data_IF_601874160300
#
_entry.id   IF_601874160300
#
_cell.length_a   1.000
_cell.length_b   1.000
_cell.length_c   1.000
_cell.angle_alpha   90.00
_cell.angle_beta   90.00
_cell.angle_gamma   90.00
#
_symmetry.space_group_name_H-M   'P 1'
#
loop_
_entity.id
_entity.type
_entity.pdbx_description
1 polymer ?
#
# COMPACT_ATOMS: atom_id res chain seq x y z
N UNK A 1 1.57 -30.80 16.42
CA UNK A 1 0.66 -30.05 16.75
C UNK A 1 0.15 -29.62 18.28
N UNK A 2 0.72 -28.98 19.00
CA UNK A 2 0.78 -28.20 20.47
C UNK A 2 -1.22 -28.20 20.36
N UNK A 3 -1.88 -28.64 21.46
CA UNK A 3 -3.13 -28.02 21.76
C UNK A 3 -3.50 -26.41 22.01
N UNK A 4 -4.37 -26.12 21.72
CA UNK A 4 -4.86 -24.53 22.56
C UNK A 4 -4.94 -24.13 23.54
N UNK A 5 -3.85 -23.54 24.04
CA UNK A 5 -3.71 -23.19 25.36
C UNK A 5 -4.81 -21.98 26.07
N UNK A 6 -5.99 -21.47 25.75
CA UNK A 6 -6.47 -20.46 25.88
C UNK A 6 -6.47 -19.27 26.89
N UNK A 7 -5.70 -19.72 27.67
CA UNK A 7 -4.97 -18.80 28.80
C UNK A 7 -3.73 -18.71 28.69
N UNK A 8 -3.06 -18.53 27.73
CA UNK A 8 -1.39 -18.00 27.37
C UNK A 8 -1.43 -17.02 26.42
N UNK A 9 -0.47 -16.00 26.36
CA UNK A 9 0.12 -15.15 25.54
C UNK A 9 0.36 -16.14 23.97
N UNK A 10 -0.64 -15.55 23.19
CA UNK A 10 -0.47 -16.17 21.35
C UNK A 10 0.84 -15.58 21.05
N UNK A 11 1.89 -16.32 20.48
CA UNK A 11 3.15 -15.93 20.07
C UNK A 11 3.16 -16.29 18.52
N UNK A 12 4.06 -15.30 17.76
CA UNK A 12 4.00 -15.71 16.52
C UNK A 12 4.45 -17.22 15.72
N UNK A 13 4.68 -17.74 16.55
CA UNK A 13 4.11 -19.46 16.56
C UNK A 13 3.11 -19.67 16.50
N UNK A 14 2.24 -19.81 17.10
CA UNK A 14 1.02 -19.27 17.63
C UNK A 14 -0.12 -18.86 16.16
N UNK A 15 -0.89 -19.81 15.67
CA UNK A 15 -1.76 -19.11 14.92
C UNK A 15 -3.40 -19.00 15.57
N UNK A 16 -3.59 -17.52 15.55
CA UNK A 16 -4.89 -16.87 16.09
C UNK A 16 -5.67 -17.60 14.87
N UNK A 17 -5.62 -17.71 13.48
CA UNK A 17 -6.92 -18.56 12.62
C UNK A 17 -5.76 -18.93 11.71
N UNK A 18 -5.87 -19.84 11.08
CA UNK A 18 -5.23 -20.74 9.78
C UNK A 18 -6.07 -21.56 8.88
N UNK A 19 -5.82 -21.42 7.57
CA UNK A 19 -6.56 -21.61 6.42
C UNK A 19 -5.18 -22.82 5.90
N UNK A 20 -6.18 -23.86 5.35
CA UNK A 20 -5.31 -24.59 4.24
C UNK A 20 -5.75 -24.23 3.01
N UNK A 21 -4.32 -23.64 2.11
CA UNK A 21 -5.07 -22.87 0.77
C UNK A 21 -5.25 -23.89 -0.44
N UNK A 22 -4.03 -25.04 0.39
CA UNK A 22 -4.05 -25.94 -0.91
C UNK A 22 -3.82 -27.20 -0.07
N UNK A 23 -2.95 -28.91 -0.46
CA UNK A 23 -3.35 -30.36 0.30
C UNK A 23 -1.55 -29.88 0.39
N UNK A 24 -0.84 -28.81 0.24
CA UNK A 24 0.39 -28.78 0.67
C UNK A 24 0.75 -27.64 1.23
N UNK A 25 0.18 -26.63 1.57
CA UNK A 25 0.05 -25.16 2.00
C UNK A 25 -1.14 -24.92 3.05
N UNK A 26 -0.04 -24.55 4.13
CA UNK A 26 -1.45 -23.75 5.53
C UNK A 26 -1.09 -22.39 5.26
N UNK A 27 -1.65 -21.15 5.47
CA UNK A 27 -1.51 -19.89 6.18
C UNK A 27 -2.27 -20.13 7.97
N UNK A 28 -1.73 -19.15 8.45
CA UNK A 28 -1.83 -18.84 9.70
C UNK A 28 -1.65 -17.48 9.84
N UNK A 29 -2.08 -16.80 10.74
CA UNK A 29 -2.56 -15.44 11.28
C UNK A 29 -2.08 -15.50 12.75
N UNK A 30 -0.98 -15.06 13.39
CA UNK A 30 -0.50 -14.71 14.81
C UNK A 30 -1.57 -13.83 15.61
N UNK A 31 -1.76 -12.61 14.49
CA UNK A 31 -2.23 -11.60 15.57
C UNK A 31 -3.63 -11.03 14.44
N UNK A 32 -4.17 -11.01 13.23
CA UNK A 32 -5.03 -10.99 12.06
C UNK A 32 -5.80 -12.08 12.37
N UNK A 33 -7.43 -11.84 12.10
CA UNK A 33 -8.37 -12.86 11.94
C UNK A 33 -8.80 -12.87 10.35
N UNK A 34 -8.41 -11.87 9.96
CA UNK A 34 -8.40 -11.73 8.26
C UNK A 34 -7.48 -12.65 7.85
N UNK A 35 -7.15 -13.80 6.86
CA UNK A 35 -6.56 -14.23 6.14
C UNK A 35 -7.02 -14.18 4.44
N UNK A 36 -4.89 -13.65 3.73
CA UNK A 36 -5.67 -13.74 2.32
C UNK A 36 -5.20 -15.04 1.94
N UNK A 37 -5.48 -15.34 0.55
CA UNK A 37 -5.30 -16.32 -0.31
C UNK A 37 -4.02 -15.45 -1.06
N UNK A 38 -3.02 -16.25 -0.82
CA UNK A 38 -1.51 -15.74 -1.42
C UNK A 38 -1.34 -15.82 -2.38
N UNK A 39 -0.89 -14.96 -3.34
CA UNK A 39 -0.40 -14.89 -4.85
C UNK A 39 0.54 -15.97 -5.22
N UNK A 40 0.28 -17.38 -4.87
CA UNK A 40 0.66 -18.65 -5.41
C UNK A 40 0.93 -18.63 -6.87
N UNK A 41 1.87 -19.13 -7.29
CA UNK A 41 1.45 -19.97 -9.40
C UNK A 41 3.08 -19.84 -9.70
N UNK A 42 3.63 -20.92 -10.49
CA UNK A 42 4.30 -20.63 -11.45
C UNK A 42 4.54 -19.89 -12.92
N UNK A 43 2.80 -19.53 -12.87
CA UNK A 43 2.36 -18.79 -14.51
C UNK A 43 1.29 -18.03 -13.93
N UNK A 44 1.71 -17.15 -13.00
CA UNK A 44 0.56 -16.37 -12.72
C UNK A 44 0.73 -15.02 -13.82
N UNK A 45 -0.46 -14.87 -14.71
CA UNK A 45 -0.52 -13.77 -15.29
C UNK A 45 -0.80 -12.65 -14.92
N UNK A 46 0.09 -11.99 -14.78
CA UNK A 46 -0.30 -10.34 -14.13
C UNK A 46 -1.01 -9.74 -15.84
N UNK A 47 -2.39 -8.64 -15.12
CA UNK A 47 -2.93 -7.99 -16.39
C UNK A 47 -4.06 -7.25 -15.04
N UNK A 48 -3.48 -5.73 -16.16
CA UNK A 48 -4.36 -4.63 -15.37
C UNK A 48 -5.94 -4.90 -15.56
N UNK A 49 -6.52 -4.30 -14.61
CA UNK A 49 -8.02 -4.41 -14.47
C UNK A 49 -8.70 -3.28 -15.13
N UNK A 50 -10.11 -2.94 -14.85
CA UNK A 50 -10.99 -1.91 -14.85
C UNK A 50 -10.80 -0.78 -13.66
N UNK A 51 -10.33 -1.30 -12.55
CA UNK A 51 -9.68 0.10 -11.45
C UNK A 51 -8.20 0.09 -11.70
N UNK A 52 -7.96 -0.06 -13.09
CA UNK A 52 -5.88 0.29 -13.44
C UNK A 52 -5.28 -0.29 -12.67
N UNK A 53 -5.50 -1.23 -11.73
CA UNK A 53 -4.96 -2.08 -10.84
C UNK A 53 -4.39 -3.31 -11.06
N UNK A 54 -3.44 -3.96 -10.35
CA UNK A 54 -2.96 -5.55 -10.84
C UNK A 54 -4.13 -6.45 -9.99
N UNK A 55 -4.91 -6.32 -9.12
CA UNK A 55 -5.55 -7.23 -8.76
C UNK A 55 -4.44 -7.53 -7.53
N UNK A 56 -5.16 -9.14 -7.60
CA UNK A 56 -3.93 -9.51 -6.49
C UNK A 56 -2.61 -9.45 -6.57
N UNK A 57 -1.87 -9.07 -7.67
CA UNK A 57 -0.80 -8.99 -7.91
C UNK A 57 -0.38 -7.35 -7.43
N UNK A 58 -0.94 -6.40 -7.22
CA UNK A 58 -0.78 -5.51 -6.68
C UNK A 58 -0.73 -5.34 -5.29
N UNK A 59 0.22 -4.57 -4.59
CA UNK A 59 0.73 -4.31 -3.34
C UNK A 59 -0.04 -3.32 -2.34
N UNK A 60 -1.05 -2.55 -3.25
CA UNK A 60 -2.04 -1.63 -2.46
C UNK A 60 -3.04 -2.12 -2.65
N UNK A 61 -3.63 -3.82 -3.14
CA UNK A 61 -4.94 -4.00 -2.72
C UNK A 61 -5.02 -5.85 -1.98
N UNK A 62 -3.74 -6.32 -2.17
CA UNK A 62 -3.38 -7.22 -1.61
C UNK A 62 -1.88 -7.77 -0.83
N UNK A 63 -1.88 -8.49 0.19
CA UNK A 63 -0.48 -8.93 0.84
C UNK A 63 0.26 -9.44 -0.41
N UNK A 64 1.38 -9.16 -0.28
CA UNK A 64 2.51 -9.46 -0.94
C UNK A 64 3.64 -10.83 -0.24
N UNK A 65 4.50 -11.59 -0.79
CA UNK A 65 5.24 -12.07 -0.21
C UNK A 65 6.64 -10.73 0.25
N UNK A 66 6.96 -11.39 1.79
CA UNK A 66 7.67 -10.47 2.40
C UNK A 66 9.11 -10.29 1.37
N UNK A 67 9.62 -9.12 1.47
CA UNK A 67 11.47 -8.85 0.63
C UNK A 67 11.84 -8.47 1.53
N UNK A 68 13.09 -8.50 1.40
CA UNK A 68 14.10 -8.12 2.07
C UNK A 68 14.15 -6.48 1.61
N UNK A 69 14.62 -6.13 0.38
CA UNK A 69 15.01 -5.31 -0.33
C UNK A 69 14.26 -4.09 -0.34
N UNK A 70 12.54 -4.65 -0.03
CA UNK A 70 11.56 -3.25 0.31
C UNK A 70 10.44 -4.23 1.14
N UNK A 71 10.74 -3.81 2.43
CA UNK A 71 10.51 -4.56 3.67
C UNK A 71 9.16 -3.65 4.18
N UNK A 72 9.23 -2.67 3.29
CA UNK A 72 8.24 -0.80 3.99
C UNK A 72 6.93 -1.50 3.24
N UNK A 73 6.87 -2.20 1.93
CA UNK A 73 5.72 -2.59 0.77
C UNK A 73 4.80 -3.41 2.19
N UNK A 74 5.09 -4.11 3.04
CA UNK A 74 3.86 -4.60 4.28
C UNK A 74 3.04 -3.63 4.64
N UNK A 75 3.86 -2.41 4.84
CA UNK A 75 2.74 -1.28 5.98
C UNK A 75 2.57 -0.35 4.54
N UNK A 76 2.20 -0.79 3.81
CA UNK A 76 1.26 -0.07 2.38
C UNK A 76 0.12 0.00 3.60
N UNK A 77 -0.75 1.18 3.04
CA UNK A 77 -2.33 0.90 3.78
C UNK A 77 -3.08 0.61 2.77
N UNK A 78 -4.08 -0.21 3.96
CA UNK A 78 -4.95 -0.82 2.86
C UNK A 78 -5.75 0.27 2.74
N UNK A 79 -6.80 0.20 1.21
CA UNK A 79 -7.21 1.10 0.97
C UNK A 79 -9.29 1.03 1.67
N UNK A 80 -9.60 2.01 1.96
CA UNK A 80 -10.48 2.46 2.33
C UNK A 80 -11.60 1.18 3.43
N UNK A 81 -11.51 1.17 4.64
CA UNK A 81 -12.49 0.49 5.59
C UNK A 81 -13.54 1.11 6.14
N UNK A 82 -13.60 2.49 6.08
CA UNK A 82 -14.42 3.32 6.44
C UNK A 82 -14.80 4.78 5.94
N UNK A 83 -15.85 5.20 6.14
CA UNK A 83 -16.43 6.30 5.04
C UNK A 83 -15.87 7.72 5.76
N UNK A 84 -15.52 7.64 7.46
CA UNK A 84 -14.75 8.44 8.19
C UNK A 84 -13.35 8.74 7.51
N UNK A 85 -12.73 8.38 7.02
CA UNK A 85 -11.31 8.48 6.89
C UNK A 85 -10.76 10.23 5.65
N UNK A 86 -10.22 10.99 6.48
CA UNK A 86 -10.21 11.93 5.94
C UNK A 86 -9.48 12.18 4.61
N UNK A 87 -8.33 11.05 4.52
CA UNK A 87 -8.06 10.77 3.44
C UNK A 87 -8.22 10.17 2.06
N UNK A 88 -9.99 9.78 2.10
CA UNK A 88 -10.89 9.24 0.97
C UNK A 88 -10.94 9.61 -0.36
N UNK A 89 -10.30 10.68 -0.66
CA UNK A 89 -10.33 11.49 -1.88
C UNK A 89 -8.73 10.88 -2.34
N UNK A 90 -8.04 9.95 -1.34
CA UNK A 90 -6.70 9.97 -2.07
C UNK A 90 -7.09 8.17 -2.77
N UNK A 91 -7.92 7.60 -2.12
CA UNK A 91 -7.95 6.33 -2.47
C UNK A 91 -9.06 6.00 -4.25
N UNK A 92 -9.93 7.17 -4.04
CA UNK A 92 -11.05 6.74 -5.43
C UNK A 92 -10.52 7.12 -6.49
N UNK A 93 -10.57 6.38 -8.02
CA UNK A 93 -10.12 6.83 -8.92
C UNK A 93 -11.61 7.88 -9.90
N UNK A 94 -11.00 8.73 -10.67
CA UNK A 94 -11.95 9.61 -11.44
C UNK A 94 -12.67 8.51 -12.07
N UNK A 95 -14.35 9.35 -12.29
CA UNK A 95 -15.24 8.47 -13.04
C UNK A 95 -15.63 9.87 -13.87
N UNK A 96 -16.49 9.31 -14.87
CA UNK A 96 -16.39 9.68 -16.18
C UNK A 96 -17.27 10.93 -16.09
N UNK A 97 -18.26 11.34 -15.02
CA UNK A 97 -18.93 12.42 -14.56
C UNK A 97 -18.46 13.58 -14.51
N UNK A 98 -17.05 13.81 -13.45
CA UNK A 98 -16.10 14.16 -13.34
C UNK A 98 -15.10 14.68 -14.56
N UNK A 99 -15.26 13.92 -15.62
CA UNK A 99 -14.41 14.48 -16.52
C UNK A 99 -14.90 15.08 -17.52
N UNK A 100 -14.04 16.19 -17.75
CA UNK A 100 -13.95 17.77 -17.98
C UNK A 100 -13.59 17.47 -19.37
N UNK A 101 -14.29 17.24 -21.00
CA UNK A 101 -13.48 16.84 -21.72
C UNK A 101 -13.06 18.44 -22.73
N UNK A 102 -12.11 18.58 -23.27
CA UNK A 102 -11.79 19.69 -23.96
C UNK A 102 -12.26 20.17 -25.84
N UNK A 103 -13.35 20.92 -25.74
CA UNK A 103 -13.50 20.99 -27.09
C UNK A 103 -14.08 20.11 -28.28
N UNK A 104 -15.52 19.44 -27.98
CA UNK A 104 -15.94 18.94 -28.90
C UNK A 104 -15.96 19.06 -30.70
N UNK A 105 -16.08 20.12 -30.42
CA UNK A 105 -15.38 20.62 -31.73
C UNK A 105 -14.55 20.64 -32.63
N UNK A 106 -13.34 20.03 -31.81
CA UNK A 106 -11.66 19.61 -32.35
C UNK A 106 -11.54 18.85 -33.20
N UNK A 107 -10.92 18.40 -33.80
CA UNK A 107 -10.33 17.47 -34.91
C UNK A 107 -9.88 16.58 -33.98
N UNK A 108 -9.44 16.09 -33.26
CA UNK A 108 -9.10 15.60 -31.83
C UNK A 108 -9.91 15.41 -30.72
N UNK A 109 -10.76 14.14 -30.84
CA UNK A 109 -11.60 14.33 -29.75
C UNK A 109 -11.02 13.03 -28.79
N UNK A 110 -11.71 13.45 -26.91
CA UNK A 110 -11.24 12.62 -25.94
C UNK A 110 -10.49 12.70 -24.86
N UNK A 111 -9.10 13.50 -25.28
CA UNK A 111 -8.98 14.67 -24.37
C UNK A 111 -9.66 15.58 -23.44
N UNK A 112 -9.30 15.42 -21.96
CA UNK A 112 -10.09 16.08 -21.01
C UNK A 112 -9.06 16.70 -19.95
N UNK A 113 -9.52 17.54 -18.91
CA UNK A 113 -9.49 17.30 -17.76
C UNK A 113 -9.98 17.11 -16.36
N UNK A 114 -9.36 16.50 -15.49
CA UNK A 114 -9.94 15.75 -14.58
C UNK A 114 -11.22 17.26 -13.60
N UNK A 115 -12.02 17.36 -13.14
CA UNK A 115 -12.78 18.33 -12.13
C UNK A 115 -12.24 19.03 -11.36
N UNK A 116 -12.14 20.24 -11.20
CA UNK A 116 -11.24 21.04 -10.46
C UNK A 116 -11.27 20.71 -8.70
N UNK A 117 -12.98 20.56 -8.25
CA UNK A 117 -12.68 20.07 -7.09
C UNK A 117 -12.48 18.91 -6.42
N UNK A 118 -12.62 17.80 -7.03
CA UNK A 118 -11.83 16.57 -7.03
C UNK A 118 -10.66 16.77 -7.55
N UNK A 119 -10.01 16.93 -8.37
CA UNK A 119 -8.61 17.27 -8.71
C UNK A 119 -7.79 17.75 -7.28
N UNK A 120 -8.37 19.12 -7.15
CA UNK A 120 -7.96 19.52 -5.72
C UNK A 120 -7.78 18.84 -4.55
N UNK A 121 -9.00 18.33 -4.27
CA UNK A 121 -9.19 17.49 -3.06
C UNK A 121 -7.88 15.95 -3.15
N UNK A 122 -8.14 15.62 -4.24
CA UNK A 122 -6.93 14.71 -4.25
C UNK A 122 -5.72 14.99 -4.50
N UNK A 123 -5.53 15.96 -4.78
CA UNK A 123 -4.20 16.77 -4.84
C UNK A 123 -3.70 17.17 -3.29
N UNK A 124 -4.75 17.97 -2.34
CA UNK A 124 -4.46 17.98 -0.56
C UNK A 124 -4.13 16.89 0.08
N UNK A 125 -4.90 16.33 -0.23
CA UNK A 125 -4.38 14.55 0.13
C UNK A 125 -2.99 14.19 0.15
N UNK A 126 -2.66 14.23 -1.48
CA UNK A 126 -1.31 14.14 -1.53
C UNK A 126 -0.17 14.44 -0.71
N UNK A 127 -0.55 16.11 -1.14
CA UNK A 127 0.43 17.16 -0.31
C UNK A 127 0.20 16.96 1.43
N UNK A 128 -0.47 16.40 1.67
CA UNK A 128 -0.36 16.57 3.14
C UNK A 128 0.13 15.12 3.61
N UNK A 129 0.18 13.84 3.04
CA UNK A 129 1.11 12.49 3.35
C UNK A 129 2.24 12.84 2.71
N UNK A 130 2.79 13.46 1.50
CA UNK A 130 3.96 13.81 1.25
C UNK A 130 4.74 14.57 2.32
N UNK A 131 4.07 15.65 2.60
CA UNK A 131 4.23 16.66 3.83
C UNK A 131 4.85 16.52 5.32
N UNK A 132 4.28 15.20 5.53
CA UNK A 132 4.32 14.70 6.62
C UNK A 132 5.64 13.23 6.91
N UNK A 133 5.51 13.06 5.33
CA UNK A 133 6.68 12.16 5.21
C UNK A 133 7.82 12.59 6.27
N UNK A 134 8.66 11.76 7.43
CA UNK A 134 9.48 12.42 8.10
C UNK A 134 10.70 12.57 7.11
N UNK A 135 11.74 13.42 7.42
CA UNK A 135 13.10 13.56 7.44
C UNK A 135 13.28 12.30 8.91
N UNK A 136 13.56 11.00 7.88
CA UNK A 136 14.25 9.61 8.10
C UNK A 136 15.83 10.19 9.01
N UNK A 137 15.64 9.87 10.30
CA UNK A 137 16.54 10.11 11.21
C UNK A 137 17.97 9.12 10.73
N UNK A 138 18.88 10.38 10.07
CA UNK A 138 20.05 9.44 9.50
C UNK A 138 20.86 8.36 10.51
N UNK A 139 20.24 7.46 10.91
CA UNK A 139 21.26 6.65 12.22
C UNK A 139 21.90 5.13 11.24
N UNK A 140 21.82 5.16 10.19
CA UNK A 140 22.43 4.11 9.37
C UNK A 140 21.78 4.15 7.56
N UNK A 141 22.95 3.15 7.18
CA UNK A 141 22.53 3.09 5.49
C UNK A 141 21.32 2.51 5.14
N UNK A 142 20.60 1.75 5.55
CA UNK A 142 19.24 1.72 5.21
C UNK A 142 18.26 2.25 5.36
N UNK A 143 18.57 3.32 6.55
CA UNK A 143 17.27 4.35 6.57
C UNK A 143 17.94 5.55 5.53
N UNK A 144 19.11 5.76 5.09
CA UNK A 144 19.61 6.75 4.23
C UNK A 144 19.24 6.20 3.03
N UNK A 145 19.31 4.71 2.57
CA UNK A 145 18.64 4.22 1.68
C UNK A 145 16.91 4.31 1.20
N UNK A 146 16.36 4.47 2.27
CA UNK A 146 14.99 4.61 2.61
C UNK A 146 14.43 6.40 2.24
N UNK A 147 15.69 7.05 2.91
CA UNK A 147 15.27 8.46 2.58
C UNK A 147 15.68 9.35 1.43
N UNK A 148 16.54 8.76 0.65
CA UNK A 148 16.76 8.75 -0.40
C UNK A 148 15.80 8.18 -1.57
N UNK A 149 14.46 7.21 -1.27
CA UNK A 149 13.74 6.43 -2.16
C UNK A 149 12.57 7.21 -1.51
N UNK A 150 12.20 7.96 -0.62
CA UNK A 150 11.23 9.09 -0.28
C UNK A 150 11.17 10.45 -1.28
N UNK A 151 12.73 10.75 -1.26
CA UNK A 151 12.72 12.04 -1.82
C UNK A 151 12.63 11.98 -3.32
N UNK A 152 12.95 11.09 -4.19
CA UNK A 152 12.96 10.79 -5.62
C UNK A 152 11.34 9.91 -5.60
N UNK A 153 10.47 9.77 -4.92
CA UNK A 153 9.22 9.19 -4.84
C UNK A 153 8.65 10.86 -4.98
N UNK A 154 8.65 12.00 -4.09
CA UNK A 154 8.39 12.97 -3.90
C UNK A 154 8.59 13.54 -5.06
N UNK A 155 9.75 13.80 -6.09
CA UNK A 155 9.76 14.39 -7.27
C UNK A 155 8.79 13.68 -8.07
N UNK A 156 8.66 12.48 -8.40
CA UNK A 156 8.10 11.83 -9.46
C UNK A 156 6.27 12.39 -8.76
N UNK A 157 5.84 12.45 -7.56
CA UNK A 157 4.52 12.82 -6.87
C UNK A 157 4.06 14.23 -7.77
N UNK A 158 5.22 15.32 -7.42
CA UNK A 158 5.03 16.46 -8.00
C UNK A 158 4.92 16.62 -9.40
N UNK A 159 5.43 16.17 -10.43
CA UNK A 159 5.65 16.03 -11.41
C UNK A 159 4.42 15.34 -12.01
N UNK A 160 4.03 14.69 -11.56
CA UNK A 160 2.31 13.78 -11.58
C UNK A 160 1.13 15.14 -11.42
N UNK A 161 1.02 15.84 -9.99
CA UNK A 161 0.41 16.36 -9.98
C UNK A 161 0.58 17.85 -11.09
N UNK A 162 1.96 18.44 -11.35
CA UNK A 162 1.57 19.37 -12.34
C UNK A 162 1.04 18.88 -14.03
N UNK A 163 1.27 17.63 -14.13
CA UNK A 163 0.56 16.86 -15.51
C UNK A 163 -0.85 16.52 -15.23
N UNK A 164 -1.42 16.51 -13.86
CA UNK A 164 -2.79 16.08 -13.87
C UNK A 164 -3.55 17.82 -14.11
N UNK A 165 -2.86 18.93 -13.59
CA UNK A 165 -3.22 20.09 -13.87
C UNK A 165 -3.17 20.90 -15.35
N UNK A 166 -2.10 20.44 -15.92
CA UNK A 166 -1.60 21.93 -17.02
C UNK A 166 -1.60 20.39 -18.60
N UNK A 167 -2.25 19.25 -17.92
CA UNK A 167 -2.17 17.93 -19.65
C UNK A 167 -3.40 17.65 -19.36
N UNK A 168 -4.29 18.19 -20.39
CA UNK A 168 -5.02 17.33 -20.74
C UNK A 168 -5.12 15.87 -21.26
N UNK A 169 -5.43 14.97 -21.08
CA UNK A 169 -5.58 13.22 -21.00
C UNK A 169 -6.63 12.46 -21.48
N UNK A 170 -6.84 11.20 -22.22
CA UNK A 170 -7.67 10.62 -22.31
C UNK A 170 -8.38 9.78 -20.79
N UNK A 171 -9.64 9.94 -20.60
CA UNK A 171 -10.02 9.59 -19.37
C UNK A 171 -8.97 8.13 -18.93
N UNK A 172 -8.70 6.93 -19.76
CA UNK A 172 -8.12 5.94 -19.23
C UNK A 172 -6.81 6.16 -19.30
N UNK A 173 -6.62 7.06 -19.85
CA UNK A 173 -5.11 8.04 -19.07
C UNK A 173 -5.25 8.67 -17.58
N UNK A 174 -5.89 8.97 -17.28
CA UNK A 174 -6.05 10.20 -16.46
C UNK A 174 -6.64 8.81 -15.17
N UNK A 175 -7.21 8.09 -14.89
CA UNK A 175 -7.71 6.61 -13.88
C UNK A 175 -6.09 5.88 -13.31
N UNK A 176 -4.84 6.07 -15.29
CA UNK A 176 -4.08 5.39 -14.76
C UNK A 176 -3.04 6.15 -13.89
N UNK A 177 -2.67 7.79 -14.94
CA UNK A 177 -1.91 8.60 -13.66
C UNK A 177 -2.15 8.90 -12.45
N UNK A 178 -3.97 8.69 -11.88
CA UNK A 178 -3.97 8.83 -10.85
C UNK A 178 -3.90 7.70 -9.44
N UNK A 179 -3.84 6.03 -10.33
CA UNK A 179 -3.31 5.06 -9.93
C UNK A 179 -2.21 4.66 -9.95
N UNK A 180 -1.30 5.32 -10.54
CA UNK A 180 0.40 5.10 -10.45
C UNK A 180 0.24 6.59 -8.84
N UNK A 181 -0.24 8.10 -8.91
CA UNK A 181 -0.19 8.77 -8.33
C UNK A 181 -0.16 8.14 -6.74
N UNK A 182 -1.46 7.46 -6.38
CA UNK A 182 -1.57 7.07 -5.40
C UNK A 182 -1.32 5.97 -5.05
N UNK A 183 -0.05 4.97 -5.69
CA UNK A 183 1.31 4.19 -5.56
C UNK A 183 2.45 4.68 -4.98
N UNK A 184 2.52 6.04 -5.57
CA UNK A 184 3.60 6.59 -5.19
C UNK A 184 3.40 6.86 -3.81
N UNK A 185 2.45 8.02 -3.51
CA UNK A 185 2.13 8.53 -1.91
C UNK A 185 1.60 7.50 -0.97
N UNK A 186 1.35 6.39 -1.48
CA UNK A 186 1.37 5.25 -0.31
C UNK A 186 2.81 4.79 0.06
N UNK A 187 3.60 4.92 -1.40
CA UNK A 187 4.72 4.32 -0.48
C UNK A 187 5.40 4.87 0.00
N UNK A 188 5.38 6.47 -0.06
CA UNK A 188 6.08 7.38 0.60
C UNK A 188 5.72 7.20 2.46
N UNK A 189 4.22 7.36 2.43
CA UNK A 189 3.28 6.72 3.89
C UNK A 189 4.31 5.67 4.17
N UNK A 190 4.03 4.63 3.67
CA UNK A 190 4.43 2.99 4.16
C UNK A 190 6.14 3.09 4.47
N UNK A 191 7.16 4.02 3.80
CA UNK A 191 8.58 3.71 4.02
C UNK A 191 8.40 4.36 5.35
N UNK A 192 7.87 5.72 5.74
CA UNK A 192 7.72 6.71 7.28
C UNK A 192 7.03 5.62 8.08
N UNK A 193 5.86 4.83 7.54
CA UNK A 193 5.71 4.21 8.55
C UNK A 193 6.97 2.79 9.13
N UNK A 194 7.58 2.28 8.13
CA UNK A 194 8.12 1.20 8.32
C UNK A 194 9.41 1.68 9.10
N UNK A 195 10.24 2.88 9.05
CA UNK A 195 11.58 2.81 9.80
C UNK A 195 11.19 3.91 11.08
N UNK A 196 9.81 4.46 11.03
CA UNK A 196 9.60 5.33 12.57
C UNK A 196 8.60 4.09 13.52
N UNK A 197 7.82 2.73 12.98
CA UNK A 197 7.60 1.80 14.00
C UNK A 197 7.63 0.37 13.60
N UNK A 198 8.10 0.40 13.00
CA UNK A 198 8.03 -1.85 12.22
C UNK A 198 9.57 -1.28 12.18
N UNK A 199 10.20 -0.82 11.91
CA UNK A 199 12.11 -1.35 11.67
C UNK A 199 12.55 -1.14 13.21
N UNK A 200 12.03 -0.22 14.10
CA UNK A 200 12.80 -0.34 15.70
C UNK A 200 12.34 -1.67 16.38
N UNK A 201 11.04 -2.39 16.02
CA UNK A 201 11.24 -3.97 16.43
C UNK A 201 12.25 -4.66 16.38
N UNK A 202 13.08 -4.63 15.06
CA UNK A 202 13.99 -5.87 14.69
C UNK A 202 14.96 -5.47 15.14
N UNK A 203 14.91 -4.27 16.21
CA UNK A 203 16.06 -4.09 16.98
C UNK A 203 15.89 -4.10 17.94
N UNK A 204 14.89 -3.90 18.68
CA UNK A 204 14.37 -4.53 20.22
C UNK A 204 13.96 -5.93 21.03
N UNK A 205 14.24 -6.34 19.98
CA UNK A 205 13.80 -8.06 20.57
C UNK A 205 12.83 -8.80 20.84
N UNK A 206 12.52 -9.69 20.88
CA UNK A 206 10.93 -10.24 20.93
C UNK A 206 10.67 -10.31 22.18
N UNK A 207 10.17 -9.53 23.29
CA UNK A 207 10.03 -9.36 24.61
C UNK A 207 8.96 -9.35 24.91
N UNK A 208 7.81 -8.33 24.08
CA UNK A 208 6.73 -8.44 24.34
C UNK A 208 5.42 -9.24 23.92
N UNK A 209 4.23 -9.31 24.45
CA UNK A 209 2.53 -9.59 23.89
C UNK A 209 2.93 -8.98 22.15
N UNK A 210 2.43 -10.08 21.29
CA UNK A 210 2.01 -9.47 19.55
C UNK A 210 1.43 -8.44 20.23
N UNK A 211 1.82 -7.33 19.04
CA UNK A 211 0.98 -6.18 19.08
C UNK A 211 -0.29 -6.84 18.35
N UNK A 212 -1.20 -6.61 18.36
CA UNK A 212 -3.07 -6.47 17.63
C UNK A 212 -2.42 -6.34 16.41
N UNK A 213 -2.38 -6.85 15.12
CA UNK A 213 -2.46 -6.36 13.75
C UNK A 213 -3.17 -5.08 13.83
N UNK A 214 -2.35 -4.31 12.99
CA UNK A 214 -2.78 -3.39 12.85
C UNK A 214 -3.36 -3.11 11.14
N UNK A 215 -4.87 -3.33 11.57
CA UNK A 215 -5.89 -3.60 10.29
C UNK A 215 -6.00 -2.63 9.63
N UNK A 216 -5.65 -1.75 9.84
CA UNK A 216 -5.38 -0.17 8.23
C UNK A 216 -3.97 -0.53 7.45
N UNK A 217 -3.06 -1.57 7.71
CA UNK A 217 -2.27 -2.43 7.11
C UNK A 217 -2.33 -3.54 6.04
N UNK A 218 -2.01 -3.41 4.72
CA UNK A 218 -2.04 -4.39 3.71
C UNK A 218 -1.48 -5.80 4.54
N UNK A 219 -0.07 -5.91 5.41
CA UNK A 219 0.81 -6.31 5.52
C UNK A 219 1.04 -7.81 4.64
N UNK A 220 1.86 -8.94 4.90
CA UNK A 220 2.69 -9.45 3.95
C UNK A 220 2.70 -11.00 4.54
N UNK A 221 2.96 -11.85 3.54
CA UNK A 221 3.47 -13.48 3.49
C UNK A 221 4.81 -13.38 3.85
N UNK A 222 5.04 -14.52 4.61
CA UNK A 222 6.46 -15.28 4.91
C UNK A 222 6.62 -16.51 5.31
N UNK A 223 7.26 -17.09 4.60
CA UNK A 223 7.76 -18.43 5.03
C UNK A 223 9.01 -18.49 6.31
N UNK A 224 9.44 -17.32 6.42
CA UNK A 224 10.40 -17.21 7.48
C UNK A 224 10.21 -16.57 8.68
N UNK A 225 10.33 -17.36 9.99
CA UNK A 225 9.14 -17.58 11.46
C UNK A 225 10.24 -16.23 11.65
N UNK A 226 11.46 -15.75 11.55
CA UNK A 226 12.29 -14.87 12.34
C UNK A 226 11.58 -13.33 11.51
N UNK A 227 11.42 -13.34 10.36
CA UNK A 227 10.64 -12.32 9.54
C UNK A 227 8.95 -12.12 10.37
N UNK A 228 8.49 -13.01 10.97
CA UNK A 228 7.35 -13.28 11.08
C UNK A 228 7.42 -12.67 12.68
N UNK A 229 7.90 -12.85 13.22
CA UNK A 229 8.24 -12.58 14.61
C UNK A 229 8.77 -10.94 14.86
N UNK A 230 9.19 -10.42 13.90
CA UNK A 230 9.64 -8.84 13.84
C UNK A 230 8.58 -8.11 12.81
N UNK A 231 7.49 -8.69 12.44
CA UNK A 231 6.47 -7.85 12.04
C UNK A 231 5.42 -8.38 12.50
N UNK A 232 5.17 -9.11 13.75
CA UNK A 232 4.80 -8.82 15.33
C UNK A 232 5.38 -7.90 16.06
#
# INVERSE_FOLDING_TARGET
>A
MKLSQPDKPIHAWDGLCGAMVNEHMFITSPNCLLLFDPPLGVNHEMWMRNDYRYGKDDPLLWPQPYCTSRPYLSCLRLCERTQSDPNLPLFKLPIWADFLKLDTSSLIRGPGLWAEDRRSAFEHCCRVILGRSMNLAVGDDASIVGANWVEQLKVYAVMFLERLKSLPMTFPRLCLCIAEMQRLVLEVEAISTFFSTIRPRFAAGATSLPPKADMDLIGCFTTDISVAQQLH
#
